data_IF_770902498768
#
_entry.id   IF_770902498768
#
_cell.length_a   1.000
_cell.length_b   1.000
_cell.length_c   1.000
_cell.angle_alpha   90.00
_cell.angle_beta   90.00
_cell.angle_gamma   90.00
#
_symmetry.space_group_name_H-M   'P 1'
#
loop_
_entity.id
_entity.type
_entity.pdbx_description
1 polymer ?
#
# COMPACT_ATOMS: atom_id res chain seq x y z
N UNK A 1 17.02 -2.90 19.19
CA UNK A 1 17.49 -1.31 20.03
C UNK A 1 16.17 -0.20 19.52
N UNK A 2 15.28 0.74 20.45
CA UNK A 2 14.73 1.48 19.71
C UNK A 2 15.18 2.67 19.28
N UNK A 3 14.49 2.99 18.20
CA UNK A 3 14.98 4.44 17.56
C UNK A 3 14.31 5.69 18.00
N UNK A 4 14.66 6.65 18.40
CA UNK A 4 14.09 8.02 18.73
C UNK A 4 14.88 9.26 18.05
N UNK A 5 14.37 9.82 16.78
CA UNK A 5 14.76 10.67 16.11
C UNK A 5 14.79 12.10 16.56
N UNK A 6 13.77 12.03 17.55
CA UNK A 6 13.83 13.60 17.99
C UNK A 6 15.16 13.84 19.15
N UNK A 7 15.88 12.79 19.34
CA UNK A 7 16.79 12.89 20.34
C UNK A 7 18.79 12.75 19.32
N UNK A 8 18.32 12.72 17.88
CA UNK A 8 19.54 12.43 17.00
C UNK A 8 19.62 14.06 16.20
N UNK A 9 20.65 13.68 15.86
CA UNK A 9 21.66 15.23 14.93
C UNK A 9 21.69 14.67 13.52
N UNK A 10 20.64 15.58 12.48
CA UNK A 10 20.68 15.47 11.32
C UNK A 10 21.47 16.27 10.44
N UNK A 11 21.60 16.04 9.32
CA UNK A 11 22.99 17.02 7.95
C UNK A 11 21.43 18.37 8.43
N UNK A 12 22.59 19.50 8.53
CA UNK A 12 21.68 20.74 7.77
C UNK A 12 21.32 20.90 6.88
N UNK A 13 20.31 21.57 7.12
CA UNK A 13 19.54 22.03 5.21
C UNK A 13 20.79 22.50 4.59
N UNK A 14 21.54 23.23 4.74
CA UNK A 14 22.35 23.61 3.46
C UNK A 14 23.37 23.56 3.16
N UNK A 15 23.34 21.50 3.93
CA UNK A 15 24.91 20.43 3.33
C UNK A 15 24.10 19.59 2.92
N UNK A 16 22.33 19.54 2.59
CA UNK A 16 21.73 18.47 2.01
C UNK A 16 21.46 18.52 0.30
N UNK A 17 21.25 19.42 -0.61
CA UNK A 17 21.44 19.41 -1.24
C UNK A 17 22.46 19.26 -2.35
N UNK A 18 21.74 17.94 -3.21
CA UNK A 18 22.85 17.30 -4.26
C UNK A 18 23.16 17.31 -5.47
N UNK A 19 24.38 17.05 -5.92
CA UNK A 19 24.28 17.44 -7.55
C UNK A 19 24.10 16.53 -8.15
N UNK A 20 23.69 16.72 -10.24
CA UNK A 20 22.96 15.81 -10.60
C UNK A 20 23.61 14.27 -10.61
N UNK A 21 25.22 14.75 -10.64
CA UNK A 21 25.79 13.27 -10.51
C UNK A 21 25.37 12.22 -9.57
N UNK A 22 24.86 13.12 -8.40
CA UNK A 22 24.41 11.94 -7.24
C UNK A 22 23.67 11.66 -6.93
N UNK A 23 22.43 12.20 -7.53
CA UNK A 23 20.71 12.50 -7.99
C UNK A 23 20.55 11.25 -9.18
N UNK A 24 21.75 10.96 -9.90
CA UNK A 24 21.19 10.18 -10.91
C UNK A 24 22.10 8.54 -10.32
N UNK A 25 21.18 8.11 -9.71
CA UNK A 25 21.58 7.06 -8.87
C UNK A 25 21.82 5.91 -10.01
N UNK A 26 22.84 4.88 -9.74
CA UNK A 26 22.82 3.92 -10.53
C UNK A 26 21.04 2.84 -10.38
N UNK A 27 20.53 2.21 -11.45
CA UNK A 27 19.58 1.75 -11.26
C UNK A 27 19.78 0.21 -10.33
N UNK A 28 18.78 -0.66 -9.75
CA UNK A 28 18.93 -2.08 -9.43
C UNK A 28 18.87 -2.92 -10.97
N UNK A 29 19.48 -4.26 -10.89
CA UNK A 29 19.49 -5.22 -11.88
C UNK A 29 17.79 -5.73 -11.17
N UNK A 30 16.96 -5.81 -12.33
CA UNK A 30 15.89 -6.35 -11.98
C UNK A 30 15.73 -7.75 -11.64
N UNK A 31 16.85 -8.46 -12.59
CA UNK A 31 16.48 -10.36 -12.42
C UNK A 31 17.64 -10.46 -11.49
N UNK A 32 18.04 -9.98 -10.65
CA UNK A 32 19.32 -10.19 -9.41
C UNK A 32 18.90 -9.26 -8.07
N UNK A 33 18.40 -8.41 -8.39
CA UNK A 33 18.00 -7.87 -7.31
C UNK A 33 16.73 -8.64 -6.08
N UNK A 34 16.93 -8.48 -4.94
CA UNK A 34 16.35 -8.85 -3.76
C UNK A 34 14.81 -8.34 -4.01
N UNK A 35 13.76 -9.48 -3.65
CA UNK A 35 12.23 -8.94 -4.07
C UNK A 35 11.89 -7.76 -2.96
N UNK A 36 12.57 -7.95 -1.55
CA UNK A 36 11.94 -6.66 -1.00
C UNK A 36 12.72 -5.76 -0.66
N UNK A 37 14.35 -5.87 -1.80
CA UNK A 37 15.08 -4.28 -2.36
C UNK A 37 14.29 -3.49 -3.52
N UNK A 38 13.70 -4.22 -3.90
CA UNK A 38 11.98 -3.78 -5.18
C UNK A 38 11.25 -2.69 -3.99
N UNK A 39 10.73 -3.92 -3.63
CA UNK A 39 9.59 -3.40 -2.67
C UNK A 39 9.81 -2.19 -1.78
N UNK A 40 10.92 -2.00 -0.76
CA UNK A 40 11.35 -0.75 -0.31
C UNK A 40 11.57 0.61 -1.12
N UNK A 41 12.02 0.40 -2.75
CA UNK A 41 11.46 1.08 -3.59
C UNK A 41 10.81 1.97 -3.73
N UNK A 42 9.37 0.83 -4.26
CA UNK A 42 8.62 1.45 -4.34
C UNK A 42 7.21 1.58 -3.42
N UNK A 43 8.03 1.26 -2.09
CA UNK A 43 7.41 1.77 -1.06
C UNK A 43 7.80 3.30 -0.41
N UNK A 44 9.10 3.36 -0.42
CA UNK A 44 9.35 4.61 0.09
C UNK A 44 9.36 5.55 -1.21
N UNK A 45 9.05 5.45 -2.50
CA UNK A 45 9.01 6.31 -3.46
C UNK A 45 7.14 6.83 -2.96
N UNK A 46 6.22 6.13 -2.27
CA UNK A 46 4.69 6.57 -2.02
C UNK A 46 5.02 7.25 -0.74
N UNK A 47 5.79 7.07 0.02
CA UNK A 47 6.11 7.79 1.14
C UNK A 47 6.50 9.11 0.76
N UNK A 48 7.77 9.37 0.52
CA UNK A 48 8.34 10.87 -0.41
C UNK A 48 7.14 11.59 -1.04
N UNK A 49 6.59 11.08 -2.13
CA UNK A 49 5.61 11.38 -3.15
C UNK A 49 4.39 11.94 -2.10
N UNK A 50 3.86 11.16 -1.30
CA UNK A 50 2.43 11.55 -0.06
C UNK A 50 3.36 13.11 0.98
N UNK A 51 4.70 12.73 1.23
CA UNK A 51 5.22 13.85 1.80
C UNK A 51 5.41 15.04 1.13
N UNK A 52 5.87 15.22 0.37
CA UNK A 52 5.82 16.16 -0.80
C UNK A 52 4.44 16.93 -1.35
N UNK A 53 3.20 15.79 -1.25
CA UNK A 53 1.70 16.49 -1.78
C UNK A 53 1.51 16.98 -0.34
N UNK A 54 1.07 16.45 0.70
CA UNK A 54 1.06 17.17 1.88
C UNK A 54 2.09 18.35 2.05
N UNK A 55 3.26 18.87 2.18
CA UNK A 55 3.59 20.11 2.35
C UNK A 55 3.58 21.10 1.09
N UNK A 56 2.76 20.53 -0.17
CA UNK A 56 2.50 21.31 -0.65
C UNK A 56 0.88 21.45 -0.75
N UNK A 57 0.02 20.86 -0.18
CA UNK A 57 -1.24 21.39 0.34
C UNK A 57 -1.34 22.40 1.71
N UNK A 58 -0.25 21.59 2.68
CA UNK A 58 -0.34 22.72 3.53
C UNK A 58 0.17 24.40 3.25
N UNK A 59 1.17 24.19 2.12
CA UNK A 59 1.51 25.40 1.87
C UNK A 59 0.47 26.33 0.79
N UNK A 60 -0.55 25.69 0.63
CA UNK A 60 -2.03 26.36 -0.59
C UNK A 60 -3.04 26.41 0.92
N UNK A 61 -2.71 26.35 2.02
CA UNK A 61 -3.46 26.23 3.01
C UNK A 61 -3.25 27.23 4.34
N UNK A 62 -2.32 27.76 4.01
CA UNK A 62 -1.44 28.48 5.29
C UNK A 62 -1.11 29.72 4.51
N UNK A 63 -1.63 31.30 5.10
CA UNK A 63 -0.88 32.34 5.12
C UNK A 63 -0.10 32.53 5.19
N UNK A 64 0.53 32.27 6.36
CA UNK A 64 2.57 32.33 6.79
C UNK A 64 3.20 32.56 5.55
N UNK A 65 4.01 33.61 5.32
CA UNK A 65 5.21 33.30 4.38
C UNK A 65 6.36 32.88 4.55
N UNK A 66 6.66 32.49 6.37
CA UNK A 66 8.01 32.13 6.73
C UNK A 66 7.47 30.26 6.82
N UNK A 67 6.15 29.95 7.34
CA UNK A 67 6.22 28.22 6.62
C UNK A 67 6.39 27.87 5.45
N UNK A 68 5.67 29.02 4.59
CA UNK A 68 6.07 28.80 3.28
C UNK A 68 7.15 28.17 2.79
N UNK A 69 8.27 29.29 3.27
CA UNK A 69 9.65 29.74 2.50
C UNK A 69 10.20 28.13 3.34
N UNK A 70 9.87 28.27 4.42
CA UNK A 70 10.75 26.88 5.16
C UNK A 70 10.04 25.27 4.43
N UNK A 71 8.67 25.17 4.26
CA UNK A 71 8.33 23.85 3.62
C UNK A 71 9.00 23.96 2.32
N UNK A 72 8.81 25.00 1.34
CA UNK A 72 9.55 25.10 -0.08
C UNK A 72 11.25 25.14 -0.18
N UNK A 73 11.78 25.29 1.39
CA UNK A 73 13.20 24.56 1.14
C UNK A 73 13.01 23.14 1.50
N UNK A 74 12.19 22.76 2.29
CA UNK A 74 12.73 21.21 2.73
C UNK A 74 12.01 20.41 1.44
N UNK A 75 10.76 20.50 1.47
CA UNK A 75 10.44 20.12 -0.39
C UNK A 75 11.03 20.00 -1.51
N UNK A 76 12.17 21.05 -1.62
CA UNK A 76 13.36 20.95 -2.73
C UNK A 76 14.19 20.34 -2.15
N UNK A 77 14.66 19.50 -1.42
CA UNK A 77 15.49 18.10 -0.79
C UNK A 77 14.51 17.11 -0.96
N UNK A 78 12.78 17.10 -0.36
CA UNK A 78 12.51 15.39 -0.26
C UNK A 78 12.16 15.57 -2.07
N UNK A 79 12.11 16.13 -3.03
CA UNK A 79 12.20 16.09 -3.88
C UNK A 79 13.21 15.40 -4.87
N UNK A 80 14.27 16.00 -4.13
CA UNK A 80 15.40 15.17 -4.88
C UNK A 80 15.45 13.73 -3.95
N UNK A 81 15.30 13.49 -3.21
CA UNK A 81 15.04 12.00 -2.27
C UNK A 81 14.11 11.38 -2.71
N UNK A 82 13.08 11.50 -3.31
CA UNK A 82 12.06 11.05 -4.37
C UNK A 82 12.80 10.66 -5.56
N UNK A 83 13.22 11.41 -6.11
CA UNK A 83 14.12 11.22 -7.48
C UNK A 83 14.91 9.80 -7.06
N UNK A 84 16.18 10.39 -6.21
CA UNK A 84 17.11 9.18 -5.66
C UNK A 84 16.93 7.70 -5.65
N UNK A 85 15.23 7.73 -5.04
CA UNK A 85 14.64 6.49 -4.60
C UNK A 85 13.69 5.73 -5.73
N UNK A 86 12.97 6.49 -6.49
CA UNK A 86 12.08 6.10 -7.30
C UNK A 86 13.68 5.74 -8.41
N UNK A 87 14.19 6.26 -9.05
CA UNK A 87 15.02 5.95 -9.83
C UNK A 87 15.78 5.02 -9.73
N UNK A 88 15.95 3.84 -8.72
CA UNK A 88 16.41 2.94 -8.62
C UNK A 88 15.37 1.99 -9.33
N UNK A 89 14.19 1.80 -9.33
CA UNK A 89 13.90 1.24 -10.34
C UNK A 89 14.14 1.30 -11.40
N UNK A 90 14.57 0.32 -12.31
CA UNK A 90 15.33 0.60 -13.33
C UNK A 90 14.08 0.30 -15.07
N UNK A 91 14.44 1.26 -16.01
CA UNK A 91 13.70 1.44 -16.92
C UNK A 91 12.76 0.55 -17.72
N UNK A 92 13.92 -1.05 -17.81
CA UNK A 92 13.53 -1.85 -18.55
C UNK A 92 12.51 -2.99 -17.53
N UNK A 93 12.13 -2.28 -16.74
CA UNK A 93 11.06 -3.27 -16.19
C UNK A 93 9.68 -3.05 -17.18
N UNK A 94 8.89 -3.98 -17.47
CA UNK A 94 7.79 -3.92 -18.25
C UNK A 94 6.90 -3.31 -17.15
N UNK A 95 5.21 -3.05 -17.65
CA UNK A 95 4.60 -2.50 -16.78
C UNK A 95 3.97 -3.62 -16.05
N UNK A 96 3.90 -4.81 -16.49
CA UNK A 96 3.52 -5.71 -15.53
C UNK A 96 4.40 -5.80 -14.70
N UNK A 97 5.72 -6.29 -14.95
CA UNK A 97 6.43 -6.78 -14.02
C UNK A 97 6.43 -6.00 -12.72
N UNK A 98 6.62 -4.48 -12.81
CA UNK A 98 6.03 -2.85 -12.02
C UNK A 98 5.07 -3.57 -11.49
N UNK A 99 3.66 -3.61 -11.97
CA UNK A 99 2.58 -3.89 -11.25
C UNK A 99 2.95 -5.50 -10.34
N UNK A 100 3.65 -6.57 -10.69
CA UNK A 100 3.52 -7.55 -10.09
C UNK A 100 4.40 -7.17 -8.42
N UNK A 101 5.61 -5.89 -8.44
CA UNK A 101 6.32 -5.60 -7.25
C UNK A 101 5.26 -4.09 -6.65
N UNK A 102 4.16 -3.79 -7.04
CA UNK A 102 3.41 -2.82 -6.43
C UNK A 102 2.49 -3.94 -5.84
N UNK A 103 1.86 -4.73 -6.72
CA UNK A 103 1.05 -6.30 -5.59
C UNK A 103 1.56 -6.26 -4.15
N UNK A 104 3.08 -6.69 -4.68
CA UNK A 104 4.01 -7.68 -3.87
C UNK A 104 3.74 -6.50 -2.10
N UNK A 105 4.38 -5.07 -2.70
CA UNK A 105 4.07 -4.11 -1.42
C UNK A 105 2.96 -3.74 -0.53
N UNK A 106 1.69 -4.17 -1.47
CA UNK A 106 0.38 -4.35 -0.78
C UNK A 106 0.13 -5.62 0.48
N UNK A 107 0.41 -6.69 -0.76
CA UNK A 107 0.15 -7.37 0.29
C UNK A 107 1.22 -7.85 1.68
N UNK A 108 2.74 -7.69 1.30
CA UNK A 108 3.50 -7.76 2.63
C UNK A 108 3.50 -6.66 3.45
N UNK A 109 3.59 -5.71 2.96
CA UNK A 109 2.90 -4.09 3.50
C UNK A 109 2.21 -4.22 5.05
N UNK A 110 0.91 -4.88 3.91
CA UNK A 110 -0.62 -4.45 5.16
C UNK A 110 -0.66 -6.02 5.77
N UNK A 111 0.24 -6.97 5.52
CA UNK A 111 0.00 -7.83 6.11
C UNK A 111 1.27 -7.62 7.60
N UNK A 112 2.38 -7.00 7.53
CA UNK A 112 2.86 -6.66 8.47
C UNK A 112 2.44 -5.67 9.28
N UNK A 113 1.79 -4.38 9.12
CA UNK A 113 0.95 -3.81 9.59
C UNK A 113 0.09 -4.28 10.84
N UNK A 114 -1.14 -5.62 9.52
CA UNK A 114 -1.60 -5.77 10.98
C UNK A 114 -1.53 -6.44 11.46
N UNK A 115 -0.49 -7.28 11.47
CA UNK A 115 0.13 -8.17 12.99
C UNK A 115 0.89 -7.17 13.53
N UNK A 116 1.62 -5.96 14.00
CA UNK A 116 1.80 -5.13 14.61
C UNK A 116 0.81 -3.98 14.87
N UNK A 117 -0.55 -4.24 14.48
CA UNK A 117 -1.04 -2.94 14.90
C UNK A 117 -2.41 -3.46 16.28
N UNK A 118 -1.99 -2.40 17.18
CA UNK A 118 -2.61 -2.81 18.58
C UNK A 118 -3.79 -2.44 18.94
N UNK A 119 -5.00 -1.72 17.62
CA UNK A 119 -6.12 -1.83 17.58
C UNK A 119 -6.93 -2.49 17.44
N UNK A 120 -7.75 -3.79 17.55
CA UNK A 120 -8.20 -4.93 17.11
C UNK A 120 -9.15 -4.35 15.99
N UNK A 121 -9.71 -2.80 16.04
CA UNK A 121 -10.95 -2.41 14.69
C UNK A 121 -9.61 -2.39 13.78
N UNK A 122 -8.78 -1.46 14.20
CA UNK A 122 -7.48 -1.61 12.48
C UNK A 122 -6.93 -2.32 12.19
N UNK A 123 -6.78 -3.11 13.25
CA UNK A 123 -6.04 -4.47 12.87
C UNK A 123 -7.11 -5.03 11.56
N UNK A 124 -8.46 -4.94 11.63
CA UNK A 124 -9.54 -5.62 10.81
C UNK A 124 -9.96 -4.72 9.58
N UNK A 125 -9.20 -3.47 9.59
CA UNK A 125 -9.10 -2.75 8.47
C UNK A 125 -8.44 -3.10 7.52
N UNK A 126 -7.47 -3.59 8.17
CA UNK A 126 -6.04 -3.89 7.10
C UNK A 126 -6.33 -5.21 6.86
N UNK A 127 -6.96 -6.33 7.78
CA UNK A 127 -6.95 -7.27 7.31
C UNK A 127 -7.79 -7.62 5.99
N UNK A 128 -8.93 -6.48 5.91
CA UNK A 128 -10.15 -6.70 4.95
C UNK A 128 -9.41 -6.27 3.61
N UNK A 129 -8.73 -5.90 3.37
CA UNK A 129 -8.10 -4.88 1.94
C UNK A 129 -6.68 -6.01 1.79
N UNK A 130 -6.26 -6.46 2.68
CA UNK A 130 -5.01 -7.39 2.14
C UNK A 130 -5.51 -8.53 1.25
N UNK A 131 -6.58 -9.18 1.48
CA UNK A 131 -7.41 -10.16 0.73
C UNK A 131 -7.81 -9.81 -0.64
N UNK A 132 -7.51 -8.57 -0.82
CA UNK A 132 -8.03 -8.00 -2.23
C UNK A 132 -6.62 -7.72 -2.96
N UNK A 133 -5.78 -7.18 -2.52
CA UNK A 133 -4.39 -6.97 -2.87
C UNK A 133 -3.91 -8.20 -3.65
N UNK A 134 -4.17 -9.59 -2.39
CA UNK A 134 -3.60 -10.70 -2.63
C UNK A 134 -4.52 -11.54 -3.91
N UNK A 135 -5.28 -10.80 -4.18
CA UNK A 135 -6.16 -11.57 -5.30
C UNK A 135 -5.73 -10.93 -6.65
N UNK A 136 -5.18 -9.11 -6.26
CA UNK A 136 -5.04 -8.81 -7.86
C UNK A 136 -3.80 -9.24 -7.92
N UNK A 137 -2.62 -9.42 -6.83
CA UNK A 137 -1.48 -10.43 -7.35
C UNK A 137 -1.88 -11.32 -8.31
N UNK A 138 -2.70 -12.22 -7.90
CA UNK A 138 -3.07 -13.85 -8.47
C UNK A 138 -3.40 -13.08 -10.12
N UNK A 139 -4.44 -12.48 -10.12
CA UNK A 139 -4.72 -11.46 -11.35
C UNK A 139 -3.71 -11.35 -12.65
N UNK A 140 -3.13 -10.25 -11.77
CA UNK A 140 -1.76 -9.35 -12.71
C UNK A 140 -0.87 -10.84 -13.19
N UNK A 141 -0.65 -11.68 -12.12
CA UNK A 141 0.15 -13.01 -12.42
C UNK A 141 -0.15 -13.57 -13.64
N UNK A 142 -1.65 -13.73 -13.61
CA UNK A 142 -2.45 -14.89 -14.42
C UNK A 142 -2.55 -13.99 -15.81
N UNK A 143 -2.80 -12.63 -15.96
CA UNK A 143 -1.92 -12.25 -16.97
C UNK A 143 -0.90 -11.75 -17.55
N UNK A 144 -0.16 -11.66 -16.63
CA UNK A 144 1.25 -11.67 -16.89
C UNK A 144 2.19 -12.86 -18.11
N UNK A 145 1.03 -13.88 -17.40
CA UNK A 145 1.54 -15.34 -18.23
C UNK A 145 1.19 -15.57 -19.52
N UNK A 146 -0.38 -15.09 -19.30
CA UNK A 146 -1.17 -14.79 -20.54
C UNK A 146 -0.40 -13.77 -21.68
N UNK A 147 0.10 -12.69 -21.46
CA UNK A 147 1.00 -12.07 -22.57
C UNK A 147 2.29 -12.25 -22.78
N UNK A 148 2.59 -13.39 -22.29
CA UNK A 148 4.16 -13.97 -22.21
C UNK A 148 5.47 -13.06 -22.10
N UNK A 149 5.14 -12.50 -21.13
CA UNK A 149 6.17 -11.62 -20.07
C UNK A 149 7.59 -12.43 -20.39
N UNK A 150 8.85 -11.95 -19.71
CA UNK A 150 9.93 -12.70 -20.16
C UNK A 150 10.67 -12.96 -19.18
N UNK A 151 10.02 -12.36 -17.62
CA UNK A 151 9.69 -12.73 -16.59
C UNK A 151 8.42 -13.75 -15.87
N UNK A 152 8.41 -14.63 -14.98
CA UNK A 152 7.37 -15.18 -14.25
C UNK A 152 6.88 -14.41 -12.90
N UNK A 153 5.34 -14.19 -12.26
CA UNK A 153 5.78 -13.21 -11.56
C UNK A 153 6.19 -14.01 -10.12
N UNK A 154 6.33 -15.10 -9.93
CA UNK A 154 7.13 -15.96 -8.98
C UNK A 154 8.16 -15.42 -8.84
N UNK A 155 9.07 -14.80 -10.15
CA UNK A 155 10.24 -14.27 -10.28
C UNK A 155 10.95 -13.51 -9.69
N UNK A 156 9.43 -12.40 -9.65
CA UNK A 156 9.51 -11.07 -9.26
C UNK A 156 9.74 -11.16 -7.18
N UNK A 157 8.37 -11.96 -7.41
CA UNK A 157 7.84 -12.12 -5.95
C UNK A 157 8.87 -12.44 -5.14
N UNK A 158 9.68 -13.81 -6.02
CA UNK A 158 10.32 -14.93 -5.02
C UNK A 158 9.38 -15.45 -4.24
N UNK A 159 10.03 -17.16 -3.96
CA UNK A 159 9.35 -17.63 -2.65
C UNK A 159 9.34 -16.92 -1.33
N UNK A 160 8.80 -15.58 -1.62
CA UNK A 160 8.42 -14.50 -0.03
C UNK A 160 7.06 -14.42 -0.03
N UNK A 161 6.59 -14.19 -1.11
CA UNK A 161 4.94 -13.97 -1.39
C UNK A 161 4.46 -15.04 -2.76
N UNK A 162 3.74 -15.92 -1.97
CA UNK A 162 2.43 -16.40 -2.99
C UNK A 162 1.47 -15.69 -3.77
N UNK A 163 1.22 -16.68 -4.62
CA UNK A 163 0.16 -15.84 -5.78
C UNK A 163 -1.12 -17.03 -6.29
N UNK A 164 -1.89 -17.01 -5.11
CA UNK A 164 -3.07 -17.64 -4.98
C UNK A 164 -4.25 -16.52 -4.90
N UNK A 165 -5.57 -16.95 -5.31
CA UNK A 165 -6.56 -16.43 -4.89
C UNK A 165 -7.12 -15.76 -3.64
N UNK A 166 -7.49 -14.28 -3.74
CA UNK A 166 -7.75 -13.72 -2.48
C UNK A 166 -9.21 -14.25 -2.20
N UNK A 167 -10.09 -12.53 -1.31
CA UNK A 167 -11.57 -12.33 -2.30
C UNK A 167 -11.58 -11.95 -3.60
N UNK A 168 -12.16 -12.59 -4.38
CA UNK A 168 -11.72 -12.95 -6.21
C UNK A 168 -12.36 -11.06 -6.15
N UNK A 169 -11.69 -10.31 -6.96
CA UNK A 169 -12.03 -9.29 -7.70
C UNK A 169 -13.24 -8.71 -8.00
N UNK A 170 -13.64 -9.70 -8.89
CA UNK A 170 -15.48 -9.61 -8.95
C UNK A 170 -16.40 -8.99 -7.71
N UNK A 171 -15.84 -9.59 -6.64
CA UNK A 171 -17.09 -9.46 -5.52
C UNK A 171 -16.43 -8.21 -4.66
N UNK A 172 -15.30 -7.17 -5.10
CA UNK A 172 -14.19 -6.28 -3.99
C UNK A 172 -15.52 -5.24 -4.27
N UNK A 173 -15.82 -4.84 -5.41
CA UNK A 173 -16.38 -3.95 -5.73
C UNK A 173 -17.90 -3.74 -5.16
N UNK A 174 -18.00 -2.46 -4.12
CA UNK A 174 -18.95 -1.90 -2.87
C UNK A 174 -19.18 -0.38 -3.68
N UNK A 175 -20.48 0.03 -2.86
CA UNK A 175 -20.79 1.45 -2.46
C UNK A 175 -19.77 2.08 -1.80
N UNK A 176 -19.22 3.47 -2.49
CA UNK A 176 -18.62 4.22 -1.38
C UNK A 176 -18.87 4.85 -0.08
N UNK A 177 -19.86 4.42 0.25
CA UNK A 177 -20.35 4.59 1.72
C UNK A 177 -19.79 3.15 2.94
N UNK A 178 -19.82 2.43 2.03
CA UNK A 178 -19.47 1.25 2.51
C UNK A 178 -17.55 1.21 2.51
N UNK A 179 -16.95 2.23 1.91
CA UNK A 179 -15.45 2.35 2.39
C UNK A 179 -15.03 2.92 3.38
N UNK A 180 -16.11 3.86 3.76
CA UNK A 180 -15.97 4.67 5.03
C UNK A 180 -15.50 3.62 6.06
N UNK A 181 -14.24 4.26 7.19
CA UNK A 181 -14.26 3.29 8.54
C UNK A 181 -14.33 4.61 9.72
N UNK A 182 -13.83 4.14 10.97
CA UNK A 182 -13.95 4.99 12.01
C UNK A 182 -12.62 5.60 12.30
N UNK A 183 -12.56 6.61 12.42
CA UNK A 183 -11.39 7.88 12.19
C UNK A 183 -11.01 7.16 13.91
N UNK A 184 -9.71 7.15 14.38
CA UNK A 184 -9.04 7.39 15.40
C UNK A 184 -8.74 8.56 15.95
N UNK A 185 -8.54 8.79 16.81
CA UNK A 185 -8.01 9.71 17.80
C UNK A 185 -6.47 10.13 18.13
N UNK A 186 -5.21 11.10 17.45
CA UNK A 186 -4.05 11.13 18.30
C UNK A 186 -3.68 10.97 19.51
N UNK A 187 -5.02 11.25 20.38
CA UNK A 187 -4.94 11.80 21.76
C UNK A 187 -4.73 10.16 22.71
N UNK A 188 -5.89 9.30 21.84
CA UNK A 188 -6.48 7.93 22.41
C UNK A 188 -5.52 7.16 21.58
N UNK A 189 -5.29 7.14 20.21
CA UNK A 189 -4.39 6.08 19.44
C UNK A 189 -2.91 5.69 19.76
N UNK A 190 -2.90 4.83 20.11
CA UNK A 190 -1.58 4.08 20.27
C UNK A 190 -0.20 5.10 19.15
N UNK A 191 0.65 5.20 19.35
CA UNK A 191 1.54 5.96 18.50
C UNK A 191 1.90 4.46 16.94
N UNK A 192 1.64 3.23 17.37
CA UNK A 192 1.89 2.41 16.34
C UNK A 192 1.09 2.47 15.41
N UNK A 193 -0.54 2.93 16.13
CA UNK A 193 -1.80 2.66 14.64
C UNK A 193 -1.79 4.12 13.90
N UNK A 194 -0.99 5.22 14.52
CA UNK A 194 -1.01 6.26 13.98
C UNK A 194 0.30 6.35 13.02
N UNK A 195 1.79 5.49 13.43
CA UNK A 195 2.62 5.24 12.16
C UNK A 195 1.66 4.02 11.14
N UNK A 196 1.14 3.13 11.12
CA UNK A 196 0.53 2.62 10.51
C UNK A 196 -0.17 3.53 9.50
N UNK A 197 -1.16 3.79 9.85
CA UNK A 197 -2.17 4.56 9.32
C UNK A 197 -1.78 5.39 8.22
N UNK A 198 -0.48 6.29 8.82
CA UNK A 198 0.17 7.51 7.73
C UNK A 198 0.66 6.31 6.22
N UNK A 199 1.38 5.34 6.99
CA UNK A 199 2.36 4.42 6.16
C UNK A 199 1.52 3.53 5.01
N UNK A 200 -0.13 3.30 5.26
CA UNK A 200 -0.55 2.69 4.25
C UNK A 200 -1.14 4.19 3.41
N UNK A 201 -1.55 4.91 3.76
CA UNK A 201 -1.96 5.65 3.29
C UNK A 201 -1.41 6.03 2.39
N UNK A 202 -0.08 6.32 2.67
CA UNK A 202 1.02 7.36 1.58
C UNK A 202 1.04 5.88 0.69
N UNK A 203 1.66 4.30 1.51
CA UNK A 203 1.65 3.12 0.04
C UNK A 203 0.63 3.29 -1.03
N UNK A 204 -0.75 3.37 -0.76
CA UNK A 204 -2.18 2.59 -1.32
C UNK A 204 -2.20 4.41 -2.32
N UNK A 205 -2.05 5.78 -1.74
CA UNK A 205 -2.09 6.57 -2.81
C UNK A 205 -0.96 6.60 -4.11
N UNK A 206 0.21 6.12 -3.44
CA UNK A 206 0.86 5.93 -4.76
C UNK A 206 0.83 4.41 -5.57
N UNK A 207 0.18 3.67 -5.07
CA UNK A 207 -0.52 2.50 -5.83
C UNK A 207 -1.32 3.20 -6.84
N UNK A 208 -2.78 3.72 -6.59
CA UNK A 208 -3.63 4.66 -7.13
C UNK A 208 -2.77 5.63 -7.96
N UNK A 209 -1.82 6.19 -7.52
CA UNK A 209 -1.24 7.38 -8.48
C UNK A 209 -0.62 6.90 -9.72
N UNK A 210 -0.04 5.15 -9.56
CA UNK A 210 0.74 4.46 -10.60
C UNK A 210 -0.52 4.13 -11.51
N UNK A 211 -1.13 3.95 -10.95
CA UNK A 211 -2.27 3.17 -12.04
C UNK A 211 -3.34 4.65 -12.96
N UNK A 212 -3.33 5.03 -12.11
CA UNK A 212 -3.71 6.42 -12.75
C UNK A 212 -3.38 7.22 -13.90
N UNK A 213 -1.79 6.59 -13.63
CA UNK A 213 -0.49 7.11 -14.89
C UNK A 213 -0.41 5.91 -16.30
N UNK A 214 -0.24 4.75 -15.28
CA UNK A 214 -0.28 3.90 -16.51
C UNK A 214 -1.12 2.72 -17.22
N UNK A 215 -2.61 2.84 -16.51
CA UNK A 215 -3.82 1.93 -16.91
C UNK A 215 -4.37 2.47 -18.26
N UNK A 216 -3.28 3.31 -19.22
CA UNK A 216 -3.29 3.85 -20.58
C UNK A 216 -2.79 3.01 -21.03
N UNK A 217 -1.00 2.40 -20.87
CA UNK A 217 -0.48 1.82 -21.69
C UNK A 217 -0.44 0.33 -21.96
N UNK A 218 -1.12 -0.41 -21.26
CA UNK A 218 -1.07 -1.64 -22.20
C UNK A 218 -2.22 -1.67 -23.40
N UNK A 219 -1.68 -2.23 -24.24
CA UNK A 219 -2.20 -2.23 -25.61
C UNK A 219 -3.23 -2.96 -25.91
N UNK A 220 -2.76 -4.44 -25.29
CA UNK A 220 -3.89 -5.51 -24.99
C UNK A 220 -5.47 -5.22 -24.53
N UNK A 221 -6.93 -5.22 -24.74
CA UNK A 221 -7.83 -4.80 -24.99
C UNK A 221 -8.48 -5.65 -22.99
N UNK A 222 -8.42 -6.57 -23.09
CA UNK A 222 -7.81 -7.76 -21.77
C UNK A 222 -7.27 -6.98 -20.74
N UNK A 223 -5.88 -6.64 -20.85
CA UNK A 223 -5.20 -6.18 -20.17
C UNK A 223 -5.33 -5.11 -19.80
N UNK A 224 -6.15 -3.85 -20.83
CA UNK A 224 -6.63 -2.58 -19.86
C UNK A 224 -7.50 -2.80 -19.22
N UNK A 225 -8.55 -3.67 -19.57
CA UNK A 225 -9.65 -4.00 -18.75
C UNK A 225 -9.45 -4.54 -17.38
N UNK A 226 -8.29 -5.16 -17.05
CA UNK A 226 -7.89 -5.37 -15.77
C UNK A 226 -7.40 -4.61 -15.06
N UNK A 227 -6.27 -4.07 -15.90
CA UNK A 227 -5.58 -2.24 -14.86
C UNK A 227 -7.08 -1.54 -15.06
N UNK A 228 -7.64 -1.23 -15.39
CA UNK A 228 -9.49 -0.47 -15.41
C UNK A 228 -10.11 -0.45 -13.79
N UNK A 229 -10.46 -2.19 -14.15
CA UNK A 229 -10.89 -2.33 -12.93
C UNK A 229 -10.21 -2.73 -11.42
N UNK A 230 -9.32 -2.96 -11.51
CA UNK A 230 -8.32 -3.22 -10.19
C UNK A 230 -8.61 -1.57 -10.14
N UNK A 231 -7.67 -0.86 -10.50
CA UNK A 231 -7.57 0.90 -10.63
C UNK A 231 -9.11 1.22 -9.51
N UNK A 232 -10.34 1.19 -10.01
CA UNK A 232 -11.00 1.41 -9.14
C UNK A 232 -11.23 0.71 -7.83
N UNK A 233 -10.32 -0.10 -7.47
CA UNK A 233 -10.47 -1.04 -6.03
C UNK A 233 -9.24 -0.36 -5.59
N UNK A 234 -8.29 0.51 -5.82
CA UNK A 234 -7.17 1.22 -5.22
C UNK A 234 -8.13 2.30 -4.97
N UNK A 235 -8.60 3.38 -5.64
CA UNK A 235 -9.25 4.26 -5.00
C UNK A 235 -10.57 3.81 -4.02
N UNK A 236 -11.15 2.63 -3.76
CA UNK A 236 -11.61 2.31 -2.74
C UNK A 236 -10.44 2.06 -1.55
N UNK A 237 -9.78 1.85 -1.69
CA UNK A 237 -8.41 1.26 -0.64
C UNK A 237 -7.91 2.89 0.02
N UNK A 238 -8.08 3.54 -0.69
CA UNK A 238 -7.36 4.97 -0.72
C UNK A 238 -8.51 5.66 0.45
N UNK A 239 -9.77 5.32 0.06
CA UNK A 239 -10.58 6.07 0.83
C UNK A 239 -11.35 5.08 1.94
N UNK A 240 -10.79 4.09 1.94
CA UNK A 240 -10.79 3.24 2.96
C UNK A 240 -9.55 3.61 4.07
N UNK A 241 -8.49 3.80 3.79
CA UNK A 241 -7.43 3.87 4.74
C UNK A 241 -7.64 5.03 5.38
N UNK A 242 -7.58 6.25 4.30
CA UNK A 242 -7.64 7.88 4.68
C UNK A 242 -8.22 8.45 5.83
N UNK A 243 -9.71 7.58 5.45
CA UNK A 243 -10.89 7.54 6.72
C UNK A 243 -10.62 7.21 8.02
N UNK A 244 -9.45 6.41 8.33
CA UNK A 244 -8.87 5.87 9.93
C UNK A 244 -8.15 6.46 10.40
N UNK A 245 -7.63 7.84 9.36
CA UNK A 245 -6.75 9.45 10.14
C UNK A 245 -7.62 10.01 10.76
N UNK A 246 -6.80 10.65 11.99
CA UNK A 246 -7.20 11.76 12.86
C UNK A 246 -7.77 13.26 11.65
N UNK A 247 -9.12 13.23 11.67
CA UNK A 247 -9.99 14.40 10.47
C UNK A 247 -9.95 15.68 11.46
N UNK A 248 -9.18 15.94 12.70
CA UNK A 248 -9.04 16.94 13.69
C UNK A 248 -7.35 17.50 13.50
N UNK A 249 -6.39 16.86 13.17
CA UNK A 249 -5.20 17.22 13.57
C UNK A 249 -4.74 18.81 12.75
N UNK A 250 -4.54 19.63 12.96
CA UNK A 250 -4.03 20.80 12.60
C UNK A 250 -2.72 20.52 11.71
N UNK A 251 -2.39 21.13 10.67
CA UNK A 251 -1.33 21.57 9.42
C UNK A 251 0.21 21.24 10.10
N UNK A 252 0.43 21.44 11.38
CA UNK A 252 2.07 21.52 11.42
C UNK A 252 1.79 19.87 12.48
N UNK A 253 1.32 19.37 13.18
CA UNK A 253 0.65 18.43 13.80
C UNK A 253 1.20 17.58 12.83
N UNK A 254 -0.07 17.57 11.30
CA UNK A 254 0.11 17.01 10.40
C UNK A 254 1.31 16.41 10.00
N UNK A 255 2.04 17.84 9.55
CA UNK A 255 3.73 17.46 9.39
C UNK A 255 4.34 16.93 10.24
N UNK A 256 4.36 16.82 11.39
CA UNK A 256 5.09 16.68 12.46
C UNK A 256 5.15 15.02 12.57
N UNK A 257 3.91 14.72 12.18
CA UNK A 257 4.05 12.98 11.99
C UNK A 257 4.92 12.41 11.11
N UNK A 258 4.18 13.40 9.61
CA UNK A 258 4.80 12.94 8.47
C UNK A 258 6.30 12.50 8.44
N UNK A 259 7.18 13.66 9.01
CA UNK A 259 8.33 13.83 9.23
C UNK A 259 8.85 12.69 10.44
N UNK A 260 8.17 12.33 11.01
CA UNK A 260 8.44 11.17 11.85
C UNK A 260 8.58 10.08 11.55
N UNK A 261 7.43 9.77 10.92
CA UNK A 261 7.22 8.73 9.80
C UNK A 261 8.37 8.21 8.88
N UNK A 262 8.48 9.40 8.22
CA UNK A 262 9.76 9.41 7.22
C UNK A 262 11.02 8.82 7.84
N UNK A 263 11.51 9.28 9.34
CA UNK A 263 12.42 8.54 10.34
C UNK A 263 12.74 7.32 10.08
N UNK A 264 11.56 6.68 10.64
CA UNK A 264 11.03 5.78 10.95
C UNK A 264 11.12 4.92 9.73
N UNK A 265 10.59 4.88 8.56
CA UNK A 265 10.59 4.27 7.71
C UNK A 265 12.35 4.31 7.07
N UNK A 266 12.93 5.66 6.94
CA UNK A 266 14.11 5.38 6.25
C UNK A 266 15.44 4.48 7.17
N UNK A 267 14.92 4.42 8.69
CA UNK A 267 15.22 3.91 9.78
C UNK A 267 15.50 2.12 9.53
N UNK A 268 13.84 1.92 9.50
CA UNK A 268 13.55 0.78 9.12
C UNK A 268 14.22 -0.27 8.11
N UNK A 269 13.87 0.58 6.70
CA UNK A 269 14.70 0.62 5.43
C UNK A 269 16.38 0.26 5.67
N UNK A 270 16.78 0.67 6.42
CA UNK A 270 18.35 0.89 6.63
C UNK A 270 18.79 -0.30 7.71
N UNK A 271 17.98 -0.55 8.55
CA UNK A 271 18.30 -1.79 9.64
C UNK A 271 18.21 -3.20 8.33
N UNK A 272 17.19 -3.20 7.47
CA UNK A 272 16.67 -4.64 7.19
C UNK A 272 17.24 -4.50 5.56
N UNK A 273 17.75 -3.36 4.96
CA UNK A 273 18.17 -3.77 3.18
C UNK A 273 19.36 -4.32 3.55
N UNK A 274 19.70 -5.30 2.40
CA UNK A 274 20.34 -6.42 2.29
C UNK A 274 21.61 -6.01 0.94
N UNK A 275 21.16 -4.83 -0.11
CA UNK A 275 22.17 -4.38 -0.86
C UNK A 275 22.59 -2.99 -0.12
N UNK A 276 23.80 -3.24 -0.30
CA UNK A 276 25.31 -2.02 0.61
C UNK A 276 24.82 -0.89 -0.09
N UNK A 277 24.51 -0.64 -0.98
CA UNK A 277 24.72 0.63 -1.96
C UNK A 277 23.19 0.93 -1.65
N UNK A 278 21.98 0.47 -1.91
CA UNK A 278 21.34 0.88 -1.14
C UNK A 278 21.11 1.40 -0.39
N UNK A 279 21.14 0.42 0.76
CA UNK A 279 21.45 0.88 2.21
C UNK A 279 22.07 2.11 2.31
N UNK A 280 23.15 2.45 1.99
CA UNK A 280 23.98 3.62 1.99
C UNK A 280 22.55 5.19 1.65
N UNK A 281 21.86 4.65 0.85
CA UNK A 281 21.04 5.75 0.39
C UNK A 281 19.95 5.75 1.50
N UNK A 282 19.24 5.21 2.10
CA UNK A 282 18.75 4.70 3.50
C UNK A 282 19.08 5.62 4.00
N UNK A 283 20.38 5.31 4.27
CA UNK A 283 20.94 6.21 5.67
C UNK A 283 21.29 7.45 5.84
N UNK A 284 21.50 7.72 4.07
CA UNK A 284 21.71 9.18 3.95
C UNK A 284 20.55 9.99 3.73
N UNK A 285 19.83 9.61 3.60
CA UNK A 285 18.05 9.83 3.60
C UNK A 285 17.55 10.10 5.03
N UNK A 286 17.74 9.12 5.62
CA UNK A 286 17.62 9.40 7.57
C UNK A 286 18.52 10.36 8.13
N UNK A 287 19.42 10.55 7.50
CA UNK A 287 20.27 11.90 8.39
C UNK A 287 19.49 13.17 7.48
N UNK A 288 18.94 12.75 6.74
CA UNK A 288 18.48 14.52 6.44
C UNK A 288 17.19 14.45 6.98
N UNK A 289 16.20 13.75 7.13
CA UNK A 289 15.03 13.51 7.60
C UNK A 289 14.69 14.03 8.77
N UNK A 290 15.73 13.42 10.03
CA UNK A 290 16.03 14.31 11.25
C UNK A 290 16.17 15.40 11.51
N UNK A 291 16.57 16.04 10.30
CA UNK A 291 16.96 17.84 10.87
C UNK A 291 15.37 18.52 9.94
N UNK A 292 14.40 17.51 9.17
CA UNK A 292 13.27 18.55 8.72
C UNK A 292 12.62 18.13 9.58
N UNK A 293 12.25 17.00 10.69
CA UNK A 293 11.56 16.44 11.89
C UNK A 293 11.89 17.37 12.64
N UNK A 294 13.26 17.89 12.83
CA UNK A 294 13.41 19.00 13.82
C UNK A 294 13.16 20.56 13.68
N UNK A 295 12.79 20.81 12.40
CA UNK A 295 12.26 22.14 11.44
C UNK A 295 10.81 21.88 11.69
N UNK A 296 10.23 21.05 11.84
CA UNK A 296 8.82 20.91 11.73
C UNK A 296 8.36 20.51 12.82
N UNK A 297 8.86 20.69 14.07
CA UNK A 297 8.97 20.32 15.62
C UNK A 297 9.14 21.50 15.99
N UNK A 298 10.40 22.59 15.49
CA UNK A 298 10.21 24.22 15.94
C UNK A 298 9.33 24.67 15.42
N UNK A 299 8.57 24.65 14.17
CA UNK A 299 7.26 25.44 13.91
C UNK A 299 5.87 24.80 14.73
N UNK A 300 6.00 23.83 14.82
CA UNK A 300 4.80 23.26 15.98
C UNK A 300 4.87 24.04 16.87
N UNK A 301 5.82 24.34 17.56
CA UNK A 301 6.08 24.59 18.79
C UNK A 301 6.11 26.10 19.02
N UNK A 302 6.76 27.09 17.82
CA UNK A 302 7.16 28.38 17.84
C UNK A 302 5.12 29.01 17.67
N UNK A 303 4.62 27.93 16.61
CA UNK A 303 3.29 28.61 16.29
C UNK A 303 1.92 28.19 17.08
N UNK A 304 2.07 26.67 17.19
CA UNK A 304 0.81 26.31 17.79
C UNK A 304 1.16 26.33 19.33
N UNK A 305 2.22 26.05 20.04
CA UNK A 305 2.53 26.01 21.27
C UNK A 305 2.59 24.56 21.45
N UNK A 306 2.62 23.59 20.72
CA UNK A 306 2.53 22.60 21.33
C UNK A 306 3.70 22.02 21.16
N UNK A 307 4.58 21.26 21.74
CA UNK A 307 5.35 20.41 22.33
C UNK A 307 5.71 18.49 21.45
N UNK A 308 6.36 17.88 20.50
CA UNK A 308 5.77 17.05 19.79
C UNK A 308 6.38 15.90 20.75
N UNK A 309 6.74 15.98 21.90
CA UNK A 309 7.03 14.91 22.65
C UNK A 309 5.66 14.87 23.29
N UNK A 310 4.63 15.47 23.71
CA UNK A 310 2.99 15.55 24.06
C UNK A 310 2.40 14.54 23.44
N UNK A 311 2.66 14.34 22.13
CA UNK A 311 2.46 12.79 21.53
C UNK A 311 3.17 11.82 20.49
N UNK A 312 4.48 11.83 20.52
CA UNK A 312 5.64 11.43 20.15
C UNK A 312 5.90 10.57 20.88
N UNK A 313 6.86 9.54 21.09
CA UNK A 313 6.78 8.49 22.09
C UNK A 313 8.38 8.94 22.75
N UNK A 314 8.56 9.11 23.59
CA UNK A 314 10.11 9.64 24.18
C UNK A 314 11.30 8.69 24.03
N UNK A 315 10.57 7.44 24.28
CA UNK A 315 11.69 6.13 24.13
C UNK A 315 11.84 5.80 21.61
N UNK A 316 11.10 6.24 20.97
CA UNK A 316 11.30 6.55 20.14
C UNK A 316 10.25 4.89 19.89
N UNK A 317 10.17 5.04 18.02
CA UNK A 317 9.61 3.64 17.63
C UNK A 317 10.23 2.09 17.94
N UNK A 318 9.55 1.18 18.85
CA UNK A 318 10.28 -0.12 19.41
C UNK A 318 11.30 -0.71 18.12
N UNK A 319 10.35 -1.10 17.32
CA UNK A 319 10.96 -2.24 16.09
C UNK A 319 10.46 -1.45 14.76
N UNK A 320 11.82 -1.84 13.89
CA UNK A 320 11.96 -1.16 12.27
C UNK A 320 10.56 -2.13 11.71
N UNK A 321 10.09 -1.17 10.46
CA UNK A 321 9.16 -2.00 9.76
C UNK A 321 9.74 -2.79 9.23
N UNK A 322 9.54 -4.07 8.74
CA UNK A 322 10.06 -5.00 7.87
C UNK A 322 9.16 -5.61 7.11
N UNK A 323 9.59 -5.85 5.47
CA UNK A 323 9.43 -6.58 4.59
C UNK A 323 9.75 -7.92 5.00
N UNK A 324 9.17 -9.02 5.06
CA UNK A 324 9.01 -10.27 5.55
C UNK A 324 7.74 -11.25 4.90
N UNK A 325 8.20 -12.60 4.84
CA UNK A 325 7.25 -13.21 4.29
C UNK A 325 6.02 -13.40 5.52
N UNK A 326 4.45 -13.39 4.88
CA UNK A 326 3.79 -13.43 5.68
C UNK A 326 2.81 -14.45 5.19
N UNK A 327 3.39 -15.52 4.48
CA UNK A 327 2.40 -16.56 3.58
C UNK A 327 1.52 -17.33 4.88
N UNK A 328 1.82 -17.69 6.22
CA UNK A 328 0.96 -18.57 7.15
C UNK A 328 -0.17 -17.45 7.37
N UNK A 329 0.66 -15.96 7.74
CA UNK A 329 -0.56 -14.67 8.34
C UNK A 329 -1.69 -14.56 7.26
N UNK A 330 -1.58 -14.48 5.81
CA UNK A 330 -1.88 -14.44 4.93
C UNK A 330 -3.68 -15.55 4.58
N UNK A 331 -2.98 -16.80 4.83
CA UNK A 331 -3.56 -17.66 4.87
C UNK A 331 -4.72 -18.25 5.79
N UNK A 332 -4.28 -17.52 7.22
CA UNK A 332 -4.83 -17.46 8.36
C UNK A 332 -6.60 -16.35 8.19
N UNK A 333 -5.70 -15.19 7.54
CA UNK A 333 -6.98 -14.13 7.30
C UNK A 333 -7.72 -14.70 6.22
N UNK A 334 -7.29 -15.10 5.15
CA UNK A 334 -8.30 -15.96 4.25
C UNK A 334 -9.29 -17.09 4.71
N UNK A 335 -8.41 -17.90 5.52
CA UNK A 335 -9.71 -19.09 6.66
C UNK A 335 -10.87 -18.47 7.32
N UNK A 336 -10.93 -17.05 8.05
CA UNK A 336 -11.67 -16.40 8.96
C UNK A 336 -12.14 -15.20 8.38
N UNK A 337 -12.04 -15.02 7.33
CA UNK A 337 -12.85 -13.51 6.35
C UNK A 337 -12.85 -13.10 5.15
N UNK A 338 -12.45 -14.72 4.70
CA UNK A 338 -12.52 -14.63 3.00
C UNK A 338 -13.54 -14.40 2.28
N UNK A 339 -14.49 -14.60 3.36
CA UNK A 339 -16.47 -14.28 3.22
C UNK A 339 -16.77 -12.98 3.55
N UNK A 340 -16.05 -11.70 4.03
CA UNK A 340 -16.09 -10.79 4.45
C UNK A 340 -16.86 -10.08 3.62
N UNK A 341 -17.48 -8.66 4.10
CA UNK A 341 -17.77 -7.94 2.97
C UNK A 341 -17.88 -6.27 4.19
N UNK A 342 -18.20 -5.56 3.76
CA UNK A 342 -18.23 -3.85 4.57
C UNK A 342 -19.39 -3.51 4.29
N UNK A 343 -20.45 -2.88 5.60
CA UNK A 343 -21.70 -2.24 5.82
C UNK A 343 -21.02 -1.45 6.84
N UNK A 344 -21.20 0.33 5.64
CA UNK A 344 -20.74 1.60 6.31
C UNK A 344 -19.05 0.56 6.76
N UNK A 345 -18.99 1.48 8.64
CA UNK A 345 -17.53 0.69 9.24
C UNK A 345 -17.72 -0.72 9.29
N UNK A 346 -18.42 -1.21 9.49
CA UNK A 346 -18.31 -2.69 9.88
C UNK A 346 -18.39 -3.60 8.75
N UNK A 347 -17.36 -4.62 9.08
CA UNK A 347 -17.06 -6.20 8.73
C UNK A 347 -17.52 -7.05 9.12
N UNK A 348 -18.39 -7.90 7.91
CA UNK A 348 -19.39 -9.31 8.45
C UNK A 348 -19.46 -10.21 7.36
N UNK A 349 -19.65 -11.01 7.27
CA UNK A 349 -20.15 -12.55 6.04
C UNK A 349 -20.84 -11.74 5.44
N UNK A 350 -20.84 -11.99 3.50
CA UNK A 350 -21.66 -11.11 2.96
C UNK A 350 -22.88 -12.24 2.89
N UNK A 351 -23.19 -12.87 3.61
CA UNK A 351 -24.36 -13.96 3.92
C UNK A 351 -25.64 -12.97 4.48
N UNK A 352 -24.83 -12.23 5.60
CA UNK A 352 -25.93 -11.64 6.31
C UNK A 352 -25.62 -9.87 5.82
N UNK A 353 -25.72 -9.66 4.65
CA UNK A 353 -25.85 -8.61 3.99
C UNK A 353 -27.83 -8.46 3.64
N UNK A 354 -28.56 -7.60 4.20
CA UNK A 354 -29.81 -7.52 3.45
C UNK A 354 -30.22 -7.99 1.82
N UNK A 355 -30.82 -8.64 1.06
CA UNK A 355 -31.07 -8.67 0.22
C UNK A 355 -31.40 -7.00 -0.90
N UNK A 356 -31.96 -6.31 0.30
CA UNK A 356 -31.96 -4.54 -0.54
C UNK A 356 -30.70 -3.32 -0.63
N UNK A 357 -29.30 -4.93 0.10
CA UNK A 357 -28.14 -3.71 0.45
C UNK A 357 -27.64 -3.21 -0.97
N UNK A 358 -27.14 -1.80 -1.05
CA UNK A 358 -26.33 -0.97 -2.12
C UNK A 358 -25.35 -2.28 -2.39
N UNK A 359 -24.47 -2.94 -1.69
CA UNK A 359 -24.17 -3.95 -2.50
C UNK A 359 -24.41 -4.91 -3.38
N UNK A 360 -25.43 -5.37 -3.94
CA UNK A 360 -26.07 -5.93 -4.46
C UNK A 360 -26.43 -5.24 -6.32
N UNK A 361 -26.71 -3.68 -5.89
CA UNK A 361 -27.29 -3.03 -7.06
C UNK A 361 -25.98 -2.38 -7.64
N UNK A 362 -24.73 -2.17 -6.23
CA UNK A 362 -23.72 -1.56 -6.99
C UNK A 362 -22.75 -2.99 -7.83
N UNK A 363 -22.66 -4.12 -7.30
CA UNK A 363 -22.10 -5.28 -8.05
C UNK A 363 -23.14 -5.56 -9.59
N UNK A 364 -24.38 -5.57 -9.34
CA UNK A 364 -25.28 -5.51 -10.78
C UNK A 364 -24.57 -4.76 -11.93
N UNK A 365 -24.53 -2.90 -11.61
CA UNK A 365 -24.12 -1.92 -12.45
C UNK A 365 -22.70 -2.44 -12.84
N UNK A 366 -21.79 -2.70 -12.23
CA UNK A 366 -20.01 -2.33 -12.51
C UNK A 366 -19.64 -3.90 -13.52
N UNK A 367 -20.57 -4.94 -12.90
CA UNK A 367 -20.12 -6.19 -12.89
C UNK A 367 -21.37 -6.71 -14.89
N UNK A 368 -21.54 -5.48 -15.05
CA UNK A 368 -22.77 -5.79 -16.36
C UNK A 368 -21.91 -5.86 -17.58
N UNK A 369 -21.69 -7.37 -18.08
CA UNK A 369 -21.14 -7.47 -19.45
C UNK A 369 -19.85 -8.85 -18.69
N UNK A 370 -19.82 -8.90 -17.18
CA UNK A 370 -18.40 -9.81 -16.90
C UNK A 370 -17.17 -8.70 -16.55
N UNK A 371 -16.14 -9.40 -15.91
CA UNK A 371 -15.72 -8.75 -15.06
C UNK A 371 -13.88 -9.22 -15.94
N UNK A 372 -13.59 -7.92 -16.34
CA UNK A 372 -11.74 -8.17 -16.78
C UNK A 372 -11.22 -9.44 -16.35
N UNK A 373 -11.37 -9.39 -14.75
CA UNK A 373 -10.77 -9.92 -13.54
C UNK A 373 -10.72 -11.10 -13.79
N UNK A 374 -12.05 -12.20 -13.92
CA UNK A 374 -12.68 -12.80 -14.64
C UNK A 374 -12.21 -13.29 -16.35
N UNK A 375 -12.36 -12.58 -17.08
CA UNK A 375 -12.02 -12.72 -18.28
C UNK A 375 -10.29 -13.45 -18.32
N UNK A 376 -9.72 -12.76 -17.71
CA UNK A 376 -8.20 -13.66 -17.29
C UNK A 376 -8.14 -14.55 -17.15
N UNK A 377 -8.56 -14.57 -16.18
CA UNK A 377 -8.69 -16.52 -15.37
C UNK A 377 -9.71 -17.47 -16.35
N UNK A 378 -10.41 -16.93 -17.02
CA UNK A 378 -10.86 -18.27 -18.30
C UNK A 378 -9.92 -17.90 -19.19
N UNK A 379 -9.85 -16.92 -19.99
CA UNK A 379 -8.41 -17.30 -20.81
C UNK A 379 -7.74 -18.10 -20.60
N UNK A 380 -6.87 -17.70 -19.47
CA UNK A 380 -5.77 -18.41 -18.84
C UNK A 380 -6.07 -19.83 -18.84
N UNK A 381 -7.43 -20.63 -18.44
CA UNK A 381 -7.42 -21.97 -18.29
C UNK A 381 -8.13 -22.09 -19.77
N UNK A 382 -8.59 -21.75 -20.62
CA UNK A 382 -8.40 -21.96 -21.86
C UNK A 382 -7.21 -22.07 -22.95
N UNK A 383 -6.21 -21.24 -22.73
CA UNK A 383 -4.94 -21.46 -23.61
C UNK A 383 -4.29 -22.28 -23.11
N UNK A 384 -4.42 -22.37 -21.73
CA UNK A 384 -3.20 -23.00 -20.86
C UNK A 384 -3.50 -24.37 -19.52
N UNK A 385 -5.03 -24.85 -20.21
CA UNK A 385 -5.63 -26.08 -19.15
C UNK A 385 -5.71 -25.65 -17.80
N UNK A 386 -5.04 -24.79 -16.94
CA UNK A 386 -4.78 -24.70 -15.73
C UNK A 386 -5.19 -23.01 -15.56
N UNK A 387 -4.97 -22.47 -14.24
CA UNK A 387 -4.03 -20.89 -13.90
C UNK A 387 -3.22 -20.93 -13.58
N UNK A 388 -2.36 -20.07 -13.46
CA UNK A 388 -1.06 -19.30 -13.37
C UNK A 388 -0.93 -19.67 -11.29
N UNK A 389 -0.47 -20.29 -10.55
CA UNK A 389 -0.40 -20.38 -9.06
C UNK A 389 0.91 -20.70 -8.61
N UNK A 390 1.63 -19.90 -7.55
CA UNK A 390 2.48 -20.08 -6.82
C UNK A 390 2.14 -20.45 -5.28
N UNK A 391 2.38 -21.66 -5.18
CA UNK A 391 2.15 -21.89 -3.90
C UNK A 391 2.99 -22.94 -3.37
N UNK A 392 3.49 -22.44 -1.62
CA UNK A 392 4.89 -23.30 -1.46
C UNK A 392 4.10 -23.76 0.11
N UNK A 393 2.89 -23.58 0.90
CA UNK A 393 2.54 -23.82 2.13
C UNK A 393 1.60 -24.36 1.76
N UNK A 394 0.96 -25.61 0.80
CA UNK A 394 -0.23 -26.06 0.23
C UNK A 394 -0.80 -26.24 -0.45
N UNK A 395 -2.18 -26.81 0.22
CA UNK A 395 -3.24 -25.89 -0.71
C UNK A 395 -4.34 -24.87 -0.58
N UNK A 396 -4.87 -24.40 -1.41
CA UNK A 396 -5.38 -23.06 -0.49
C UNK A 396 -6.31 -23.50 0.10
N UNK A 397 -6.44 -22.39 1.43
CA UNK A 397 -6.99 -22.76 2.83
C UNK A 397 -8.38 -22.78 2.78
N UNK A 398 -8.64 -21.94 1.68
CA UNK A 398 -10.61 -21.96 1.09
C UNK A 398 -10.39 -23.28 0.17
N UNK A 399 -11.86 -24.11 0.24
CA UNK A 399 -11.78 -25.41 -0.54
C UNK A 399 -12.33 -25.28 -1.67
N UNK A 400 -13.15 -24.34 -1.88
CA UNK A 400 -13.84 -23.48 -3.18
C UNK A 400 -12.87 -22.90 -3.86
N UNK A 401 -11.86 -22.38 -3.82
CA UNK A 401 -11.13 -21.39 -4.45
C UNK A 401 -9.19 -22.62 -4.21
N UNK A 402 -9.69 -23.70 -4.40
CA UNK A 402 -8.65 -24.45 -4.97
C UNK A 402 -8.68 -24.90 -6.28
N UNK A 403 -7.86 -25.02 -7.21
CA UNK A 403 -7.89 -25.32 -8.31
C UNK A 403 -9.08 -25.87 -9.17
N UNK A 404 -9.42 -27.78 -8.19
CA UNK A 404 -10.20 -28.72 -8.41
C UNK A 404 -11.38 -28.13 -7.31
N UNK A 405 -11.72 -26.76 -6.56
CA UNK A 405 -12.63 -26.64 -6.00
C UNK A 405 -13.89 -26.44 -7.05
N UNK A 406 -14.77 -26.39 -5.97
CA UNK A 406 -16.49 -26.16 -6.83
C UNK A 406 -16.62 -24.65 -6.62
N UNK A 407 -16.30 -23.44 -7.12
CA UNK A 407 -15.85 -22.41 -7.02
C UNK A 407 -17.04 -21.92 -6.63
N UNK A 408 -18.31 -22.39 -7.48
CA UNK A 408 -19.77 -21.94 -7.47
C UNK A 408 -20.61 -22.09 -5.37
N UNK A 409 -19.83 -22.91 -5.41
CA UNK A 409 -19.90 -23.12 -3.70
C UNK A 409 -19.44 -21.85 -2.99
N UNK A 410 -18.39 -20.86 -3.21
CA UNK A 410 -17.73 -20.08 -2.33
C UNK A 410 -19.45 -18.83 -2.37
N UNK A 411 -19.21 -18.42 -0.76
CA UNK A 411 -20.28 -17.88 -0.34
C UNK A 411 -20.91 -16.52 -1.16
N UNK A 412 -19.78 -15.91 -1.59
CA UNK A 412 -19.89 -14.42 -2.48
C UNK A 412 -20.99 -14.73 -3.57
N UNK A 413 -20.40 -15.97 -4.86
CA UNK A 413 -20.95 -16.58 -5.37
C UNK A 413 -22.59 -16.84 -5.75
N UNK A 414 -22.57 -17.77 -4.21
CA UNK A 414 -24.16 -18.31 -3.30
C UNK A 414 -25.43 -16.93 -3.78
N UNK A 415 -24.25 -16.01 -3.01
CA UNK A 415 -25.54 -14.85 -2.41
C UNK A 415 -25.63 -14.31 -3.65
N UNK A 416 -24.35 -13.66 -4.24
CA UNK A 416 -24.49 -12.76 -5.29
C UNK A 416 -25.60 -13.09 -6.79
N UNK A 417 -25.52 -14.69 -6.77
CA UNK A 417 -26.36 -14.88 -7.92
C UNK A 417 -27.78 -15.47 -7.74
N UNK A 418 -28.11 -15.35 -6.25
CA UNK A 418 -29.64 -15.26 -5.65
C UNK A 418 -29.72 -14.04 -5.71
N UNK A 419 -29.33 -13.46 -5.53
CA UNK A 419 -29.55 -11.72 -5.73
C UNK A 419 -29.73 -10.83 -6.75
N UNK A 420 -28.92 -11.76 -7.41
CA UNK A 420 -29.11 -11.00 -8.99
C UNK A 420 -29.86 -11.74 -9.70
N UNK A 421 -30.55 -12.73 -9.55
CA UNK A 421 -30.68 -13.56 -10.90
C UNK A 421 -32.35 -13.29 -10.31
N UNK A 422 -32.68 -13.01 -9.16
CA UNK A 422 -34.38 -12.18 -8.30
C UNK A 422 -35.06 -11.23 -9.43
N UNK A 423 -34.21 -10.96 -9.59
CA UNK A 423 -34.62 -9.33 -10.69
C UNK A 423 -34.72 -9.54 -12.39
#
# INVERSE_FOLDING_TARGET
MSFNPLNERGIPLERQLRNWSELNTPPYDPNAVHPYTRCRAIFMNGIEVEAIINSHQFARHTADVGVKQKLALVRRIEQQQQKAVNWLIPGNETTIERTIGYEQVAVDLTSWLARQEPDPYLKRVYEFALLEDFDHLYRYANLMDLMGDRMKAEEITGDLTEILPGRPTIFEHRDPHDDLRRPMTLTAADTQSVMNAITIVAAEQQTMNFYMNVGNVPEDPLARGLYLEIAQIEEQHVSHYESILDPTLGWLTNLVLHEYNECWLYWSCMQTEVDNRIKALWELHLNMEIEHLRIACEMLRDIDGIEAESFLPDAGMPEPMTFETNKEYVRDVLRRSGDFTAWDAQFMPVTQLPPDHRYFEYQKVVNAGGAPSEMVINRHRADFGQEYRFATQGEHPIESLREQGDHDSYPYHQVVTRELEEV
#
